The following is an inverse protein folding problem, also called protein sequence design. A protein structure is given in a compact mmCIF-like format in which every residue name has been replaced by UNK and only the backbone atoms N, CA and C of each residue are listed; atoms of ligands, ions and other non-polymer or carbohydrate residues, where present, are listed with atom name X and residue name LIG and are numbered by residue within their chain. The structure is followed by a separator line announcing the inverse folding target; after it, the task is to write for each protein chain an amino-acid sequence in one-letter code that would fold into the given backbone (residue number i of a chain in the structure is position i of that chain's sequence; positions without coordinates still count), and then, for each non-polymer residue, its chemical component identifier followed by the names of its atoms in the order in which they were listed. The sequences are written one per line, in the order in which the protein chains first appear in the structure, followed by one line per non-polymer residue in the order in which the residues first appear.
data_IF_776398608629
#
_entry.id   IF_776398608629
#
_cell.length_a   1.000
_cell.length_b   1.000
_cell.length_c   1.000
_cell.angle_alpha   90.00
_cell.angle_beta   90.00
_cell.angle_gamma   90.00
#
_symmetry.space_group_name_H-M   'P 1'
#
loop_
_entity.id
_entity.type
_entity.pdbx_description
1 polymer ?
#
# COMPACT_ATOMS: atom_id res chain seq x y z
N UNK A 1 -22.80 11.30 -14.77
CA UNK A 1 -21.19 10.48 -14.11
C UNK A 1 -20.48 10.67 -15.23
N UNK A 2 -20.33 10.93 -16.57
CA UNK A 2 -18.68 11.37 -17.12
C UNK A 2 -18.31 12.95 -16.49
N UNK A 3 -19.23 13.68 -16.40
CA UNK A 3 -18.68 15.06 -16.23
C UNK A 3 -18.06 15.30 -14.46
N UNK A 4 -18.68 14.26 -13.64
CA UNK A 4 -18.20 14.24 -12.36
C UNK A 4 -16.91 13.77 -11.94
N UNK A 5 -16.49 12.47 -13.17
CA UNK A 5 -15.10 11.73 -12.90
C UNK A 5 -14.17 12.86 -13.39
N UNK A 6 -14.02 13.26 -14.52
CA UNK A 6 -13.33 14.65 -15.04
C UNK A 6 -12.89 15.57 -14.20
N UNK A 7 -13.97 16.29 -13.16
CA UNK A 7 -13.93 16.97 -11.93
C UNK A 7 -13.33 16.39 -11.20
N UNK A 8 -13.14 15.28 -10.68
CA UNK A 8 -11.95 14.42 -9.50
C UNK A 8 -10.58 14.71 -10.27
N UNK A 9 -10.23 13.78 -11.37
CA UNK A 9 -9.01 14.02 -12.24
C UNK A 9 -8.31 15.05 -12.41
N UNK A 10 -9.51 16.56 -12.55
CA UNK A 10 -8.37 17.60 -12.69
C UNK A 10 -7.99 18.44 -11.23
N UNK A 11 -8.88 17.77 -9.74
CA UNK A 11 -8.37 17.97 -8.54
C UNK A 11 -7.53 17.49 -8.01
N UNK A 12 -7.26 15.89 -8.55
CA UNK A 12 -6.00 15.36 -8.29
C UNK A 12 -5.01 15.30 -8.41
N UNK A 13 -4.31 16.09 -9.80
CA UNK A 13 -2.93 16.88 -10.52
C UNK A 13 -2.80 18.26 -9.52
N UNK A 14 -3.89 18.96 -8.56
CA UNK A 14 -3.11 19.83 -7.73
C UNK A 14 -3.10 19.17 -6.43
N UNK A 15 -3.02 18.32 -5.80
CA UNK A 15 -3.32 18.27 -4.33
C UNK A 15 -1.88 16.97 -3.98
N UNK A 16 -1.37 16.27 -4.64
CA UNK A 16 -0.44 15.40 -4.52
C UNK A 16 0.37 16.41 -3.24
N UNK A 17 0.95 16.11 -2.09
CA UNK A 17 1.55 16.80 -0.91
C UNK A 17 2.70 16.42 -1.28
N UNK A 18 3.87 17.45 -2.05
CA UNK A 18 5.51 17.51 -3.04
C UNK A 18 6.22 17.11 -1.89
N UNK A 19 5.94 15.81 -2.01
CA UNK A 19 7.31 14.87 -2.26
C UNK A 19 7.32 14.83 -3.77
N UNK A 20 8.62 15.53 -3.76
CA UNK A 20 9.39 15.12 -5.42
C UNK A 20 10.04 14.61 -5.93
N UNK A 21 9.80 13.24 -6.06
CA UNK A 21 10.68 12.41 -6.16
C UNK A 21 11.24 13.09 -7.44
N UNK A 22 12.45 12.77 -7.92
CA UNK A 22 13.10 12.65 -9.55
C UNK A 22 13.07 11.36 -9.63
N UNK A 23 12.83 11.17 -11.72
CA UNK A 23 13.00 9.81 -12.21
C UNK A 23 13.86 8.90 -11.77
N UNK A 24 15.31 9.11 -11.17
CA UNK A 24 15.95 8.62 -10.54
C UNK A 24 16.45 8.11 -9.47
N UNK A 25 15.21 8.98 -8.61
CA UNK A 25 14.92 8.54 -7.09
C UNK A 25 14.50 7.09 -7.24
N UNK A 26 14.80 6.16 -6.24
CA UNK A 26 14.41 4.94 -5.98
C UNK A 26 13.45 4.88 -5.06
N UNK A 27 12.20 4.13 -4.83
CA UNK A 27 10.66 4.69 -4.31
C UNK A 27 11.30 3.35 -4.17
N UNK A 28 10.13 3.18 -2.36
CA UNK A 28 10.80 1.57 -1.70
C UNK A 28 9.52 1.46 -0.87
N UNK A 29 8.36 0.68 -1.02
CA UNK A 29 6.81 0.34 -0.40
C UNK A 29 7.19 -0.70 -0.39
N UNK A 30 6.89 -1.25 1.32
CA UNK A 30 6.58 -1.91 1.56
C UNK A 30 4.94 -2.74 2.13
N UNK A 31 5.01 -3.65 1.84
CA UNK A 31 3.52 -4.48 2.42
C UNK A 31 3.57 -5.44 3.01
N UNK A 32 2.37 -5.02 4.25
CA UNK A 32 2.75 -6.05 5.55
C UNK A 32 0.99 -6.93 5.40
N UNK A 33 0.60 -7.84 6.04
CA UNK A 33 0.18 -8.32 6.10
C UNK A 33 -0.22 -10.46 6.30
N UNK A 34 -1.14 -10.66 6.17
CA UNK A 34 -1.26 -12.21 6.88
C UNK A 34 -1.51 -12.94 5.11
N UNK A 35 -1.23 -14.05 5.09
CA UNK A 35 -1.32 -14.95 4.12
C UNK A 35 -3.19 -15.16 3.87
N UNK A 36 -3.52 -15.07 2.85
CA UNK A 36 -4.80 -14.33 2.47
C UNK A 36 -5.45 -13.03 2.34
N UNK A 37 -5.04 -12.20 2.65
CA UNK A 37 -5.18 -10.67 2.48
C UNK A 37 -4.78 -9.89 0.86
N UNK A 38 -4.19 -11.36 0.22
CA UNK A 38 -3.64 -10.51 -1.29
C UNK A 38 -2.77 -9.38 -0.83
N UNK A 39 -1.64 -9.33 -0.01
CA UNK A 39 -0.64 -9.03 0.09
C UNK A 39 0.44 -9.07 -1.02
N UNK A 40 0.34 -10.38 -1.87
CA UNK A 40 1.14 -10.48 -2.81
C UNK A 40 0.47 -9.93 -4.21
N UNK A 41 -0.65 -10.03 -4.20
CA UNK A 41 -1.44 -9.56 -5.14
C UNK A 41 -1.26 -8.21 -5.06
N UNK A 42 -1.74 -7.07 -4.42
CA UNK A 42 -1.11 -5.67 -4.02
C UNK A 42 0.49 -5.38 -4.93
N UNK A 43 1.57 -6.51 -4.19
CA UNK A 43 2.72 -6.27 -4.72
C UNK A 43 2.72 -5.97 -6.54
N UNK A 44 2.18 -7.31 -6.74
CA UNK A 44 2.47 -7.66 -8.55
C UNK A 44 1.19 -6.59 -9.09
N UNK A 45 0.28 -5.78 -8.63
CA UNK A 45 -0.47 -5.08 -9.31
C UNK A 45 0.74 -3.63 -9.32
N UNK A 46 1.14 -2.90 -8.51
CA UNK A 46 1.86 -2.36 -8.35
C UNK A 46 3.38 -2.46 -9.46
N UNK A 47 4.13 -3.52 -9.30
CA UNK A 47 5.01 -3.63 -10.54
C UNK A 47 5.06 -4.17 -11.42
N UNK A 48 3.61 -4.63 -11.83
CA UNK A 48 2.95 -4.66 -13.11
C UNK A 48 2.47 -3.04 -13.92
N UNK A 49 1.98 -2.48 -13.00
CA UNK A 49 1.26 -1.21 -13.03
C UNK A 49 2.55 -0.25 -13.33
N UNK A 50 3.89 -0.43 -12.97
CA UNK A 50 5.08 0.26 -12.73
C UNK A 50 5.55 0.02 -14.22
N UNK A 51 5.39 -1.58 -14.70
CA UNK A 51 5.50 -1.72 -15.90
C UNK A 51 5.23 -1.21 -17.27
N UNK A 52 3.84 -1.19 -17.09
CA UNK A 52 2.86 -0.42 -17.82
C UNK A 52 3.29 0.98 -17.93
N UNK A 53 3.47 1.68 -16.98
CA UNK A 53 4.34 3.12 -16.75
C UNK A 53 5.56 3.30 -17.22
N UNK A 54 5.98 2.03 -18.00
CA UNK A 54 7.59 2.82 -18.62
C UNK A 54 8.47 2.88 -17.37
N UNK A 55 8.38 2.57 -16.27
CA UNK A 55 9.51 2.49 -15.18
C UNK A 55 10.82 1.61 -15.84
N UNK A 56 11.76 1.71 -15.21
CA UNK A 56 12.56 1.16 -16.30
C UNK A 56 13.69 0.03 -14.95
N UNK A 57 13.59 0.05 -14.14
CA UNK A 57 14.22 -1.04 -12.58
C UNK A 57 13.01 -1.06 -11.67
N UNK A 58 12.52 -2.40 -11.79
CA UNK A 58 11.37 -2.71 -10.70
C UNK A 58 12.43 -3.66 -10.23
N UNK A 59 12.23 -4.02 -9.03
CA UNK A 59 12.71 -5.10 -8.47
C UNK A 59 11.74 -5.83 -7.27
N UNK A 60 11.26 -6.97 -6.61
CA UNK A 60 10.43 -7.16 -6.01
C UNK A 60 11.20 -8.54 -4.98
N UNK A 61 10.61 -8.64 -3.43
CA UNK A 61 10.68 -9.58 -2.94
C UNK A 61 9.73 -9.91 -1.87
N UNK A 62 9.70 -11.14 -1.52
CA UNK A 62 8.49 -11.70 -0.19
C UNK A 62 8.88 -12.07 0.56
N UNK A 63 8.73 -11.97 2.01
CA UNK A 63 9.21 -12.98 3.26
C UNK A 63 7.67 -13.47 4.04
N UNK A 64 8.16 -14.79 3.61
CA UNK A 64 6.81 -15.42 3.88
C UNK A 64 7.17 -15.29 5.99
N UNK A 65 6.38 -15.85 6.98
CA UNK A 65 6.83 -15.82 8.52
C UNK A 65 6.48 -17.70 8.11
N UNK A 66 7.35 -18.58 9.17
CA UNK A 66 6.95 -20.00 9.15
C UNK A 66 5.96 -20.25 9.73
N UNK A 67 5.24 -20.62 9.96
CA UNK A 67 3.49 -20.24 10.15
C UNK A 67 2.71 -21.04 8.43
N UNK A 68 2.71 -22.12 8.05
CA UNK A 68 2.02 -22.53 7.34
C UNK A 68 0.12 -21.54 6.56
N UNK A 69 0.03 -21.49 7.81
CA UNK A 69 -1.62 -20.87 7.77
C UNK A 69 -1.22 -19.68 8.77
N UNK A 70 -1.76 -18.70 7.36
CA UNK A 70 -2.38 -17.13 8.57
C UNK A 70 -1.15 -16.43 8.84
N UNK A 71 0.17 -16.91 8.49
CA UNK A 71 1.82 -16.50 9.07
C UNK A 71 1.91 -15.04 8.03
N UNK A 72 2.57 -14.30 8.73
CA UNK A 72 3.04 -13.19 8.22
C UNK A 72 3.54 -12.85 6.93
N UNK A 73 3.27 -11.99 6.21
CA UNK A 73 3.90 -11.55 4.92
C UNK A 73 4.15 -10.51 4.80
N UNK A 74 5.36 -9.98 4.35
CA UNK A 74 6.09 -8.81 4.06
C UNK A 74 6.58 -9.06 2.74
N UNK A 75 6.29 -8.13 2.20
CA UNK A 75 6.36 -7.78 0.70
C UNK A 75 7.60 -6.49 0.52
N UNK A 76 8.23 -6.46 -0.29
CA UNK A 76 9.18 -5.56 -0.66
C UNK A 76 9.02 -4.94 -2.43
N UNK A 77 8.36 -3.93 -2.71
CA UNK A 77 8.51 -3.38 -3.95
C UNK A 77 9.22 -2.01 -4.15
N UNK A 78 10.41 -2.10 -4.99
CA UNK A 78 11.36 -1.25 -5.16
C UNK A 78 10.99 -0.96 -6.82
N UNK A 79 10.97 0.56 -7.02
CA UNK A 79 11.19 0.74 -8.54
C UNK A 79 11.88 1.81 -8.87
N UNK A 80 12.80 2.23 -9.80
CA UNK A 80 13.20 3.51 -9.92
C UNK A 80 12.84 3.46 -11.48
N UNK A 81 12.37 5.01 -11.87
CA UNK A 81 11.33 5.35 -13.03
C UNK A 81 12.48 5.19 -14.39
N UNK A 82 13.74 6.23 -14.37
CA UNK A 82 14.74 6.53 -14.86
C UNK A 82 16.17 5.56 -14.37
N UNK A 83 16.93 4.98 -15.03
CA UNK A 83 18.58 4.53 -14.65
C UNK A 83 19.50 5.63 -14.33
N UNK A 84 19.81 6.15 -13.40
CA UNK A 84 21.16 6.57 -13.33
C UNK A 84 22.07 6.65 -14.31
N UNK A 85 22.72 7.52 -14.82
CA UNK A 85 24.40 7.49 -15.75
C UNK A 85 25.23 7.02 -14.86
N UNK A 86 25.27 6.86 -13.69
CA UNK A 86 26.39 6.36 -12.77
C UNK A 86 25.70 4.71 -12.45
N UNK A 87 26.03 3.66 -12.71
CA UNK A 87 25.08 2.23 -12.96
C UNK A 87 25.44 1.87 -11.25
N UNK A 88 26.52 2.08 -9.96
CA UNK A 88 26.70 2.18 -8.79
C UNK A 88 25.27 2.46 -7.78
N UNK A 89 24.87 3.92 -8.80
CA UNK A 89 23.41 4.60 -7.81
C UNK A 89 22.06 3.58 -8.40
N UNK A 90 22.23 2.99 -9.08
CA UNK A 90 20.77 2.27 -9.68
C UNK A 90 20.55 1.29 -8.94
N UNK A 91 19.23 0.93 -8.61
CA UNK A 91 18.73 0.17 -7.69
C UNK A 91 18.96 -1.35 -8.48
N UNK A 92 19.62 -2.37 -7.28
CA UNK A 92 20.55 -3.14 -7.45
C UNK A 92 20.20 -4.80 -6.59
N UNK A 93 18.81 -4.56 -5.49
CA UNK A 93 18.50 -4.90 -4.52
C UNK A 93 17.15 -4.66 -3.96
N UNK A 94 17.01 -6.36 -4.22
CA UNK A 94 15.15 -6.20 -3.83
C UNK A 94 14.75 -5.90 -2.38
N UNK A 95 15.74 -5.89 -1.48
CA UNK A 95 15.20 -5.72 0.07
C UNK A 95 14.96 -4.36 0.09
N UNK A 96 14.34 -3.70 1.17
CA UNK A 96 14.54 -2.44 1.49
C UNK A 96 15.15 -2.36 2.70
N UNK A 97 16.08 -1.23 2.78
CA UNK A 97 17.12 -1.12 4.09
C UNK A 97 16.38 -0.73 5.40
N UNK A 98 16.51 -1.32 6.36
CA UNK A 98 15.95 -0.92 7.80
C UNK A 98 16.28 0.99 7.69
N UNK A 99 14.94 1.69 7.95
CA UNK A 99 14.67 2.98 7.87
C UNK A 99 14.19 3.69 6.60
N UNK A 100 14.01 2.79 5.01
CA UNK A 100 14.14 3.30 4.19
C UNK A 100 12.78 2.70 3.19
N UNK A 101 11.99 2.91 3.98
CA UNK A 101 10.53 2.34 3.05
C UNK A 101 10.11 4.25 2.92
N UNK A 102 9.40 4.60 1.95
CA UNK A 102 8.73 5.57 1.80
C UNK A 102 6.91 5.49 1.95
N UNK A 103 6.99 4.27 2.14
CA UNK A 103 5.33 3.62 2.06
C UNK A 103 5.31 2.52 2.23
N UNK A 104 4.38 2.14 3.97
CA UNK A 104 3.90 1.25 4.12
C UNK A 104 2.69 1.16 4.01
N UNK A 105 2.41 0.18 3.41
CA UNK A 105 0.74 -0.55 3.19
C UNK A 105 0.56 -1.76 4.15
N UNK A 106 -0.43 -1.03 5.39
CA UNK A 106 -0.68 -2.36 6.24
C UNK A 106 -1.79 -2.85 6.16
N UNK A 107 -2.05 -4.29 5.96
CA UNK A 107 -3.63 -4.67 5.86
C UNK A 107 -3.69 -5.64 7.00
N UNK A 108 -2.77 -6.00 7.84
CA UNK A 108 -3.32 -6.23 8.83
C UNK A 108 -2.32 -5.57 9.83
N UNK A 109 -2.90 -4.58 11.22
CA UNK A 109 -2.23 -3.64 11.99
C UNK A 109 -1.07 -4.16 12.94
N UNK A 110 -0.96 -5.30 13.39
CA UNK A 110 -0.06 -5.82 14.19
C UNK A 110 1.11 -5.92 13.46
N UNK A 111 1.24 -6.74 12.39
CA UNK A 111 2.33 -6.78 11.21
C UNK A 111 3.40 -5.21 10.78
N UNK A 112 2.57 -4.16 10.70
CA UNK A 112 3.00 -2.94 10.63
C UNK A 112 3.99 -2.52 11.98
N UNK A 113 3.75 -3.31 13.39
CA UNK A 113 4.32 -3.06 14.39
C UNK A 113 5.63 -4.26 14.27
N UNK A 114 5.51 -5.30 13.80
CA UNK A 114 6.16 -6.54 14.24
C UNK A 114 7.73 -6.26 12.94
N UNK A 115 6.71 -5.36 11.83
CA UNK A 115 8.04 -5.08 10.76
C UNK A 115 8.61 -3.64 10.54
N UNK A 116 7.88 -2.42 11.85
CA UNK A 116 8.68 -1.34 11.57
C UNK A 116 9.82 -1.04 11.32
N UNK A 117 10.62 -1.77 11.38
CA UNK A 117 12.49 -1.82 11.45
C UNK A 117 12.79 -1.25 9.86
N UNK A 118 11.43 -1.27 8.77
CA UNK A 118 11.97 -0.65 7.61
C UNK A 118 11.61 0.67 7.63
N UNK A 119 10.68 1.45 8.43
CA UNK A 119 9.97 3.01 8.53
C UNK A 119 10.95 3.71 9.21
N UNK A 120 10.81 5.04 8.70
CA UNK A 120 11.56 6.10 9.47
C UNK A 120 10.76 7.02 9.59
N UNK A 121 11.19 8.38 10.17
CA UNK A 121 9.95 9.49 9.73
C UNK A 121 9.59 10.11 8.62
N UNK A 122 10.12 9.58 7.52
CA UNK A 122 9.69 9.84 6.07
C UNK A 122 8.99 8.95 5.85
N UNK A 123 8.62 7.86 6.27
CA UNK A 123 7.31 6.94 6.11
C UNK A 123 6.09 7.29 5.76
N UNK A 124 5.75 7.05 5.02
CA UNK A 124 3.70 7.08 5.43
C UNK A 124 3.32 5.95 5.72
N UNK A 125 2.52 6.01 6.11
CA UNK A 125 1.83 4.32 6.89
C UNK A 125 0.20 4.69 6.56
N UNK A 126 -0.19 3.43 5.93
CA UNK A 126 -1.64 3.64 5.18
C UNK A 126 -1.59 2.11 5.70
N UNK A 127 -2.93 1.96 6.91
CA UNK A 127 -3.43 1.48 7.76
C UNK A 127 -4.45 0.77 7.52
N UNK A 128 -4.92 -0.77 7.09
CA UNK A 128 -6.22 -1.08 7.76
C UNK A 128 -6.96 -1.37 8.74
N UNK A 129 -7.96 -1.16 9.65
CA UNK A 129 -8.32 -1.16 10.99
C UNK A 129 -8.72 -2.30 11.34
N UNK A 130 -9.10 -2.89 10.49
CA UNK A 130 -9.35 -4.52 10.70
C UNK A 130 -8.38 -5.08 11.57
N UNK A 131 -8.48 -5.75 12.29
CA UNK A 131 -7.66 -6.54 13.03
C UNK A 131 -7.96 -8.38 12.92
N UNK A 132 -6.81 -8.94 12.62
CA UNK A 132 -7.02 -10.32 12.25
C UNK A 132 -5.89 -11.45 13.63
N UNK A 133 -6.87 -11.41 14.69
CA UNK A 133 -6.03 -11.94 15.69
C UNK A 133 -4.81 -13.21 15.46
N UNK A 134 -3.64 -12.93 15.42
CA UNK A 134 -2.68 -14.72 15.50
C UNK A 134 -3.46 -15.42 16.02
N UNK A 135 -2.77 -16.70 15.62
CA UNK A 135 -3.23 -17.81 16.62
C UNK A 135 -2.54 -18.02 17.69
N UNK A 136 -1.97 -17.49 17.90
CA UNK A 136 -1.23 -17.29 19.47
C UNK A 136 -2.09 -16.65 20.51
N UNK A 137 -2.95 -15.35 19.85
CA UNK A 137 -3.63 -14.62 20.75
C UNK A 137 -5.33 -15.35 20.58
N UNK A 138 -5.31 -16.19 19.36
CA UNK A 138 -6.74 -16.78 19.63
C UNK A 138 -6.47 -17.99 20.51
N UNK A 139 -5.37 -18.51 21.16
CA UNK A 139 -4.97 -19.70 22.02
C UNK A 139 -5.16 -18.80 23.41
N UNK A 140 -5.36 -17.45 23.39
CA UNK A 140 -5.10 -16.91 24.66
C UNK A 140 -3.62 -16.94 25.46
N UNK A 141 -2.87 -17.09 24.67
CA UNK A 141 -1.43 -16.73 24.72
C UNK A 141 -0.47 -15.68 25.30
N UNK A 142 -1.34 -15.19 23.78
CA UNK A 142 -0.97 -13.30 23.79
C UNK A 142 -1.98 -12.36 23.91
N UNK A 143 -2.03 -11.07 24.42
CA UNK A 143 -2.97 -9.47 24.08
C UNK A 143 -2.83 -9.62 22.75
N UNK A 144 -4.21 -9.15 22.07
CA UNK A 144 -3.97 -8.54 20.66
C UNK A 144 -4.13 -6.83 21.27
N UNK A 145 -3.20 -5.92 21.15
CA UNK A 145 -2.73 -4.81 21.45
C UNK A 145 -3.87 -4.13 20.60
N UNK A 146 -4.62 -3.31 21.40
CA UNK A 146 -5.62 -2.40 20.79
C UNK A 146 -5.03 -1.45 19.55
N UNK A 147 -5.98 -1.20 18.97
CA UNK A 147 -5.58 -0.21 17.60
C UNK A 147 -5.04 0.76 17.63
N UNK A 148 -5.89 1.94 18.66
CA UNK A 148 -5.20 2.87 19.05
C UNK A 148 -3.46 2.97 19.54
N UNK A 149 -3.25 2.11 20.77
CA UNK A 149 -2.02 1.67 21.03
C UNK A 149 -1.23 1.83 19.71
N UNK A 150 -1.86 0.83 18.45
CA UNK A 150 -0.63 0.32 17.47
C UNK A 150 -0.67 1.52 16.63
N UNK A 151 -1.68 2.56 16.09
CA UNK A 151 -1.35 4.33 15.95
C UNK A 151 -0.69 5.11 16.86
N UNK A 152 -0.61 4.66 17.66
CA UNK A 152 0.14 5.53 18.95
C UNK A 152 1.61 4.96 18.47
N UNK A 153 2.11 3.86 18.72
CA UNK A 153 3.26 3.48 18.57
C UNK A 153 3.84 4.12 17.19
N UNK A 154 3.10 4.24 15.96
CA UNK A 154 3.55 4.48 14.45
C UNK A 154 3.22 5.56 14.30
N UNK A 155 3.19 6.12 15.29
CA UNK A 155 3.07 7.91 14.94
C UNK A 155 4.56 7.99 16.02
N UNK A 156 4.89 7.62 16.62
CA UNK A 156 6.47 7.52 17.07
C UNK A 156 7.19 7.36 16.08
N UNK A 157 7.07 6.59 14.97
CA UNK A 157 8.01 6.62 13.95
C UNK A 157 7.56 7.81 12.73
N UNK A 158 6.73 7.96 12.34
CA UNK A 158 5.87 8.82 11.30
C UNK A 158 5.14 9.69 12.05
N UNK A 159 5.12 11.11 11.50
CA UNK A 159 3.77 11.69 11.37
C UNK A 159 2.74 11.82 10.59
N UNK A 160 2.92 10.76 9.51
CA UNK A 160 1.79 10.02 7.87
C UNK A 160 1.27 8.93 8.49
N UNK A 161 0.22 8.84 9.68
CA UNK A 161 -0.46 7.12 9.71
C UNK A 161 -1.55 7.62 9.27
N UNK A 162 -2.54 6.89 8.31
CA UNK A 162 -3.18 7.42 7.78
C UNK A 162 -4.14 6.04 7.83
N UNK A 163 -5.04 5.66 8.62
CA UNK A 163 -6.43 4.50 8.77
C UNK A 163 -7.47 4.52 8.21
N UNK A 164 -7.93 3.15 7.99
CA UNK A 164 -9.75 3.69 7.35
C UNK A 164 -10.13 1.68 7.55
N UNK A 165 -11.06 1.84 7.64
CA UNK A 165 -11.95 0.02 7.89
C UNK A 165 -12.01 -0.06 6.28
N UNK A 166 -10.76 -0.61 5.70
CA UNK A 166 -10.80 -0.69 3.78
C UNK A 166 -11.57 -2.73 4.50
N UNK A 167 -11.82 -3.54 5.29
CA UNK A 167 -12.52 -4.54 5.27
C UNK A 167 -14.10 -4.01 5.11
N UNK A 168 -14.59 -3.23 6.11
CA UNK A 168 -15.86 -2.84 6.08
C UNK A 168 -16.67 -2.23 4.73
N UNK A 169 -15.42 -1.18 3.90
CA UNK A 169 -15.59 -0.56 2.81
C UNK A 169 -15.91 -1.97 1.86
N UNK A 170 -15.19 -2.10 1.64
CA UNK A 170 -15.05 -3.96 1.15
C UNK A 170 -17.02 -4.65 1.40
N UNK A 171 -16.92 -5.25 2.36
CA UNK A 171 -18.37 -6.03 2.56
C UNK A 171 -19.47 -5.20 2.74
N UNK A 172 -19.27 -3.61 2.45
CA UNK A 172 -20.65 -2.92 2.71
C UNK A 172 -20.75 -2.96 1.23
N UNK A 173 -19.65 -2.32 0.26
CA UNK A 173 -19.91 -2.69 -1.05
C UNK A 173 -20.15 -3.77 -1.94
N UNK A 174 -19.26 -4.67 -1.79
CA UNK A 174 -19.18 -5.81 -2.95
C UNK A 174 -19.80 -7.17 -1.58
N UNK A 175 -20.49 -6.87 -0.85
CA UNK A 175 -20.85 -8.03 -0.05
C UNK A 175 -19.61 -9.16 0.59
N UNK A 176 -18.13 -8.78 0.63
CA UNK A 176 -17.11 -9.12 -0.05
C UNK A 176 -15.77 -8.65 0.55
N UNK A 177 -14.80 -9.26 1.51
CA UNK A 177 -13.59 -9.36 2.24
C UNK A 177 -12.32 -9.40 0.88
N UNK A 178 -12.53 -9.58 -0.41
CA UNK A 178 -11.44 -9.89 -1.59
C UNK A 178 -11.29 -8.61 -1.91
N UNK A 179 -11.83 -7.55 -1.70
CA UNK A 179 -11.56 -6.16 -2.66
C UNK A 179 -10.88 -5.56 -1.29
N UNK A 180 -10.82 -5.73 -0.13
CA UNK A 180 -9.83 -5.37 0.92
C UNK A 180 -8.51 -4.44 0.25
N UNK A 181 -7.93 -5.44 -0.26
CA UNK A 181 -6.08 -5.04 -0.95
C UNK A 181 -6.51 -3.88 -1.78
N UNK A 182 -7.54 -3.72 -2.67
CA UNK A 182 -7.52 -2.89 -3.74
C UNK A 182 -7.73 -1.90 -3.66
N UNK A 183 -8.78 -1.73 -2.16
CA UNK A 183 -9.04 -0.78 -1.43
C UNK A 183 -8.13 0.22 -0.77
N UNK A 184 -6.91 -0.61 0.02
CA UNK A 184 -6.14 -0.06 0.14
C UNK A 184 -5.00 0.75 -0.99
N UNK A 185 -4.81 -0.31 -1.60
CA UNK A 185 -3.65 0.40 -2.44
C UNK A 185 -4.30 1.84 -3.13
N UNK A 186 -5.76 1.98 -3.43
CA UNK A 186 -6.12 3.02 -4.08
C UNK A 186 -6.50 3.60 -2.80
N UNK A 187 -6.28 3.83 -1.45
CA UNK A 187 -6.14 4.95 -0.36
C UNK A 187 -4.59 5.55 -0.42
N UNK A 188 -3.60 4.29 -0.98
CA UNK A 188 -2.39 4.82 -0.76
C UNK A 188 -1.93 5.88 -1.79
N UNK A 189 -2.87 5.38 -2.58
CA UNK A 189 -2.26 6.29 -4.23
C UNK A 189 -2.37 8.06 -3.87
N UNK A 190 -3.28 8.48 -3.34
CA UNK A 190 -2.99 10.11 -2.52
C UNK A 190 -2.09 10.57 -1.79
N UNK A 191 -1.21 9.76 -1.35
CA UNK A 191 -0.48 10.38 -0.34
C UNK A 191 0.99 10.35 -1.36
N UNK A 192 0.77 10.13 -2.70
CA UNK A 192 2.10 10.43 -3.50
C UNK A 192 2.96 9.59 -3.33
N UNK A 193 3.11 8.78 -2.84
CA UNK A 193 4.63 8.00 -2.36
C UNK A 193 4.46 6.50 -3.49
N UNK A 194 3.69 6.44 -4.16
CA UNK A 194 3.74 5.76 -5.27
C UNK A 194 3.45 6.73 -6.89
N UNK A 195 4.86 7.41 -7.03
CA UNK A 195 5.11 8.17 -8.36
C UNK A 195 5.23 8.16 -9.33
N UNK A 196 4.82 8.51 -10.64
CA UNK A 196 5.13 7.83 -12.02
C UNK A 196 4.33 6.94 -12.49
N UNK A 197 3.17 6.64 -11.86
CA UNK A 197 2.36 5.62 -12.05
C UNK A 197 0.49 5.88 -11.99
N UNK A 198 0.00 6.44 -12.85
CA UNK A 198 -1.08 6.78 -13.20
C UNK A 198 -2.09 5.78 -13.00
N UNK A 199 -3.57 6.64 -12.52
CA UNK A 199 -4.53 5.18 -12.41
C UNK A 199 -4.72 4.30 -13.62
N UNK A 200 -5.02 4.95 -14.49
CA UNK A 200 -4.72 4.24 -15.90
C UNK A 200 -4.23 2.70 -15.95
N UNK A 201 -3.23 2.85 -15.66
CA UNK A 201 -1.84 1.84 -15.34
C UNK A 201 -2.54 0.71 -14.88
N UNK A 202 -2.66 0.97 -13.53
CA UNK A 202 -3.59 -0.09 -12.50
C UNK A 202 -4.80 -0.77 -13.05
N UNK A 203 -5.91 0.14 -13.61
CA UNK A 203 -7.15 -0.13 -14.10
C UNK A 203 -6.49 -0.90 -15.65
N UNK A 204 -5.76 -0.65 -16.61
CA UNK A 204 -5.37 -1.62 -17.42
C UNK A 204 -5.10 -3.00 -16.85
N UNK A 205 -4.10 -3.21 -15.68
CA UNK A 205 -3.52 -4.61 -14.88
C UNK A 205 -4.37 -5.17 -14.29
N UNK A 206 -5.85 -4.90 -13.98
CA UNK A 206 -6.97 -4.61 -13.30
C UNK A 206 -8.06 -6.19 -14.32
N UNK A 207 -7.74 -5.56 -15.67
CA UNK A 207 -8.51 -5.61 -15.96
C UNK A 207 -7.65 -7.10 -17.19
N UNK A 208 -6.37 -7.19 -17.17
CA UNK A 208 -5.73 -8.31 -17.64
C UNK A 208 -5.56 -9.31 -16.86
N UNK A 209 -5.76 -8.79 -15.79
CA UNK A 209 -4.86 -10.23 -14.46
C UNK A 209 -6.19 -10.63 -13.48
N UNK A 210 -7.15 -9.29 -13.06
CA UNK A 210 -8.00 -10.05 -11.86
C UNK A 210 -9.19 -10.37 -12.34
N UNK A 211 -9.73 -11.41 -11.88
CA UNK A 211 -11.09 -11.68 -11.93
C UNK A 211 -12.17 -10.38 -11.03
N UNK A 212 -13.27 -10.57 -12.09
CA UNK A 212 -14.08 -9.15 -11.19
C UNK A 212 -13.79 -7.95 -11.88
N UNK A 213 -13.42 -7.50 -12.98
CA UNK A 213 -12.32 -6.60 -12.86
C UNK A 213 -13.10 -5.03 -13.13
N UNK A 214 -14.63 -5.11 -13.05
CA UNK A 214 -15.39 -4.38 -12.73
C UNK A 214 -15.27 -3.58 -11.32
N UNK A 215 -15.42 -4.40 -10.41
CA UNK A 215 -15.64 -4.63 -8.71
C UNK A 215 -14.28 -4.28 -8.37
N UNK A 216 -12.86 -4.75 -8.74
CA UNK A 216 -11.60 -4.53 -8.59
C UNK A 216 -11.28 -2.81 -8.83
N UNK A 217 -12.05 -2.16 -9.98
CA UNK A 217 -11.71 -0.65 -10.57
C UNK A 217 -12.77 0.15 -9.57
N UNK A 218 -14.34 -0.63 -9.28
CA UNK A 218 -14.64 0.10 -8.80
C UNK A 218 -14.27 0.32 -7.24
N UNK A 219 -13.61 -0.70 -6.53
CA UNK A 219 -12.69 -0.61 -5.21
C UNK A 219 -11.51 -0.05 -5.23
N UNK A 220 -10.43 0.14 -6.28
CA UNK A 220 -9.68 0.88 -6.56
C UNK A 220 -10.05 2.41 -6.16
N UNK A 221 -11.14 2.93 -6.81
CA UNK A 221 -11.94 4.30 -6.83
C UNK A 221 -12.47 4.63 -5.35
N UNK A 222 -12.86 3.53 -5.26
CA UNK A 222 -14.01 3.94 -3.73
C UNK A 222 -12.00 4.35 -2.69
N UNK A 223 -11.23 3.10 -2.80
CA UNK A 223 -9.59 3.46 -2.12
C UNK A 223 -9.24 4.99 -2.47
N UNK A 224 -9.39 5.26 -3.43
CA UNK A 224 -8.72 6.67 -3.64
C UNK A 224 -9.55 7.70 -3.14
N UNK A 225 -10.79 7.63 -3.08
CA UNK A 225 -11.92 8.68 -2.75
C UNK A 225 -11.77 8.49 -0.95
N UNK A 226 -11.97 7.02 -0.40
CA UNK A 226 -11.40 7.44 1.30
C UNK A 226 -9.81 7.80 1.32
N UNK A 227 -9.30 7.73 0.55
CA UNK A 227 -7.82 8.17 1.02
C UNK A 227 -7.69 9.60 0.85
N UNK A 228 -8.34 10.28 -0.29
CA UNK A 228 -8.27 11.68 0.13
C UNK A 228 -8.76 12.63 1.21
N UNK A 229 -9.86 11.56 1.91
CA UNK A 229 -10.46 12.16 2.85
C UNK A 229 -9.81 12.14 3.83
N UNK A 230 -9.39 11.22 4.29
CA UNK A 230 -8.51 10.80 5.61
C UNK A 230 -7.31 11.85 5.61
N UNK A 231 -6.58 11.75 4.58
CA UNK A 231 -5.88 12.84 4.09
C UNK A 231 -5.54 14.28 4.46
N UNK A 232 -6.89 14.69 4.20
CA UNK A 232 -7.78 15.85 4.49
C UNK A 232 -7.37 15.92 5.47
N UNK A 233 -8.34 15.05 6.58
CA UNK A 233 -8.73 15.39 7.73
C UNK A 233 -7.32 15.49 8.43
N UNK A 234 -6.46 14.99 8.45
CA UNK A 234 -4.77 14.88 9.16
C UNK A 234 -4.56 15.90 8.99
N UNK A 235 -4.85 16.73 8.15
CA UNK A 235 -3.56 18.24 7.92
C UNK A 235 -4.10 19.30 8.62
#
# INVERSE_FOLDING_TARGET
MAQFISLLFTHWKRRCLSVKFNETDIVNIVIAGTAGQGVITLKRLIEFAAQKAGVEIILGAEQHGLAQREGAIISHTRYQMKAHTNPRKNLNSSLICYGNADLYICIEPVEALRRGIFASNQTTFVLNERTIPPILITADLEEYPPLEKIKEVLRGYSKEVYALNATELSLKEFNSNQQTNIIMLGAALPTGKIPFIEIEHYEEVIKEWLRDPEDNIRALHLGIENGNQIITQNK
#
